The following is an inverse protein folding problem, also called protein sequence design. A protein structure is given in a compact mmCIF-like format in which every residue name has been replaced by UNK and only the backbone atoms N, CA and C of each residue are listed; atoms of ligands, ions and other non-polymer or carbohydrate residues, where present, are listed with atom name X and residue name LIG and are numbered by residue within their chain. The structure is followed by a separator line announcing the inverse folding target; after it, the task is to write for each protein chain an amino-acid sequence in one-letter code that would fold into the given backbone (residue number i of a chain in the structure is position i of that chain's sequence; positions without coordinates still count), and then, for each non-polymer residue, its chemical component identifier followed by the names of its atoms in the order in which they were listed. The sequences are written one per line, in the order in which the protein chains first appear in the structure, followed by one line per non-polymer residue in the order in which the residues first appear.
data_IF_356457999149
#
_entry.id   IF_356457999149
#
_cell.length_a   1.000
_cell.length_b   1.000
_cell.length_c   1.000
_cell.angle_alpha   90.00
_cell.angle_beta   90.00
_cell.angle_gamma   90.00
#
_symmetry.space_group_name_H-M   'P 1'
#
loop_
_entity.id
_entity.type
_entity.pdbx_description
1 polymer ?
#
# COMPACT_ATOMS: atom_id res chain seq x y z
N UNK A 1 -28.29 19.02 11.89
CA UNK A 1 -27.58 18.86 12.91
C UNK A 1 -27.51 20.00 14.28
N UNK A 2 -27.07 20.90 13.01
CA UNK A 2 -26.97 22.67 13.67
C UNK A 2 -28.78 22.92 14.78
N UNK A 3 -29.26 22.75 13.74
CA UNK A 3 -30.85 23.27 13.58
C UNK A 3 -31.51 22.27 14.71
N UNK A 4 -31.06 21.44 15.55
CA UNK A 4 -31.43 20.34 16.39
C UNK A 4 -30.89 20.88 17.79
N UNK A 5 -29.75 21.76 17.62
CA UNK A 5 -29.53 22.08 19.26
C UNK A 5 -30.66 23.12 19.56
N UNK A 6 -31.39 23.75 18.71
CA UNK A 6 -32.73 25.01 19.18
C UNK A 6 -33.46 23.51 20.16
N UNK A 7 -34.06 22.83 19.27
CA UNK A 7 -35.21 22.20 19.70
C UNK A 7 -35.29 21.07 20.59
N UNK A 8 -34.07 20.31 20.43
CA UNK A 8 -33.67 19.27 21.37
C UNK A 8 -32.33 19.19 22.51
N UNK A 9 -32.32 18.25 23.22
CA UNK A 9 -31.07 18.43 24.24
C UNK A 9 -29.47 17.54 23.72
N UNK A 10 -29.00 18.82 22.89
CA UNK A 10 -27.44 18.06 22.49
C UNK A 10 -26.71 18.55 23.62
N UNK A 11 -26.01 17.20 23.81
CA UNK A 11 -24.77 17.35 24.91
C UNK A 11 -23.39 17.21 23.90
N UNK A 12 -22.18 17.26 24.45
CA UNK A 12 -20.99 17.03 24.07
C UNK A 12 -20.26 16.08 25.21
N UNK A 13 -19.82 14.92 24.27
CA UNK A 13 -18.77 13.98 25.05
C UNK A 13 -17.36 14.08 24.61
N UNK A 14 -16.90 14.00 25.59
CA UNK A 14 -15.40 14.51 25.40
C UNK A 14 -14.70 13.10 25.22
N UNK A 15 -13.93 13.14 24.13
CA UNK A 15 -13.47 11.94 23.67
C UNK A 15 -11.63 12.05 23.84
N UNK A 16 -10.99 11.65 24.55
CA UNK A 16 -9.35 11.62 24.77
C UNK A 16 -8.60 10.24 24.30
N UNK A 17 -8.96 9.45 23.22
CA UNK A 17 -8.20 8.47 22.43
C UNK A 17 -7.72 8.72 20.80
N UNK A 18 -6.98 8.20 20.52
CA UNK A 18 -6.58 8.40 19.01
C UNK A 18 -7.71 8.36 18.21
N UNK A 19 -7.75 9.71 17.27
CA UNK A 19 -8.58 9.65 16.09
C UNK A 19 -8.03 10.71 15.16
N UNK A 20 -8.87 10.39 13.94
CA UNK A 20 -7.56 10.72 12.66
C UNK A 20 -8.32 10.61 11.65
N UNK A 21 -8.75 11.75 10.78
CA UNK A 21 -9.39 11.98 9.75
C UNK A 21 -8.53 11.23 8.32
N UNK A 22 -8.90 10.44 8.24
CA UNK A 22 -7.98 9.48 6.74
C UNK A 22 -9.04 9.94 5.84
N UNK A 23 -9.55 10.92 5.05
CA UNK A 23 -10.63 11.42 4.41
C UNK A 23 -9.60 11.53 3.15
N UNK A 24 -8.33 12.11 3.26
CA UNK A 24 -7.58 13.02 2.35
C UNK A 24 -6.19 11.59 1.79
N UNK A 25 -5.61 11.71 0.59
CA UNK A 25 -4.93 10.35 0.08
C UNK A 25 -3.59 11.00 0.97
N UNK A 26 -3.23 12.29 1.29
CA UNK A 26 -2.39 12.37 2.21
C UNK A 26 -2.16 11.74 3.82
N UNK A 27 -3.79 12.07 4.53
CA UNK A 27 -3.82 11.96 5.70
C UNK A 27 -4.20 9.86 5.80
N UNK A 28 -4.56 9.25 4.63
CA UNK A 28 -4.85 7.97 4.60
C UNK A 28 -3.36 7.51 4.33
N UNK A 29 -2.65 7.57 4.02
CA UNK A 29 -1.52 7.21 3.28
C UNK A 29 -0.42 7.73 4.80
N UNK A 30 -0.29 8.84 5.27
CA UNK A 30 0.44 8.45 6.85
C UNK A 30 -0.04 7.97 7.76
N UNK A 31 -1.36 8.02 8.27
CA UNK A 31 -1.78 7.35 9.34
C UNK A 31 -1.42 5.57 9.12
N UNK A 32 -1.30 4.87 7.52
CA UNK A 32 -0.77 3.99 7.68
C UNK A 32 0.71 3.53 7.70
N UNK A 33 1.11 4.53 7.20
CA UNK A 33 2.64 4.44 7.49
C UNK A 33 2.66 4.65 8.79
N UNK A 34 2.73 5.00 10.07
CA UNK A 34 2.68 5.31 11.07
C UNK A 34 2.35 4.52 12.20
N UNK A 35 1.56 3.30 11.59
CA UNK A 35 1.44 1.82 12.02
C UNK A 35 2.77 1.55 12.19
N UNK A 36 3.72 1.89 11.26
CA UNK A 36 5.18 1.22 11.54
C UNK A 36 6.31 2.01 12.49
N UNK A 37 6.03 2.53 13.02
CA UNK A 37 6.94 3.04 14.07
C UNK A 37 6.97 2.42 15.29
N UNK A 38 8.09 2.21 15.79
CA UNK A 38 8.07 1.32 17.25
C UNK A 38 6.69 1.52 18.35
N UNK A 39 6.55 2.61 18.49
CA UNK A 39 5.46 3.11 19.13
C UNK A 39 4.18 3.82 18.26
N UNK A 40 3.39 3.07 17.46
CA UNK A 40 2.49 3.38 16.67
C UNK A 40 1.69 4.38 17.98
N UNK A 41 0.75 5.53 17.68
CA UNK A 41 -0.18 6.09 18.11
C UNK A 41 -1.53 5.20 18.05
N UNK A 42 -1.48 4.51 17.22
CA UNK A 42 -2.83 3.56 17.30
C UNK A 42 -2.41 2.10 16.75
N UNK A 43 -2.96 0.78 17.32
CA UNK A 43 -2.32 -0.41 17.74
C UNK A 43 -3.29 -1.48 17.42
N UNK A 44 -3.84 -2.19 16.15
CA UNK A 44 -4.68 -2.97 16.13
C UNK A 44 -4.99 -4.32 16.94
N UNK A 45 -3.91 -4.35 17.48
CA UNK A 45 -3.75 -5.63 18.53
C UNK A 45 -3.64 -5.21 20.16
N UNK A 46 -3.68 -3.57 20.20
CA UNK A 46 -3.79 -3.43 21.86
C UNK A 46 -5.80 -2.98 22.10
N UNK A 47 -5.22 -3.52 23.43
CA UNK A 47 -6.78 -3.92 24.41
C UNK A 47 -7.13 -5.02 24.05
N UNK A 48 -8.35 -4.95 25.07
CA UNK A 48 -9.33 -6.18 24.97
C UNK A 48 -10.02 -5.74 24.16
N UNK A 49 -10.24 -4.95 23.35
CA UNK A 49 -11.19 -4.89 21.92
C UNK A 49 -10.34 -4.99 20.86
N UNK A 50 -9.87 -6.25 20.02
CA UNK A 50 -9.07 -6.30 19.03
C UNK A 50 -10.14 -6.16 17.74
N UNK A 51 -9.64 -5.18 16.70
CA UNK A 51 -10.56 -4.83 15.56
C UNK A 51 -10.02 -6.20 14.54
N UNK A 52 -11.14 -6.78 14.48
CA UNK A 52 -10.89 -7.84 13.33
C UNK A 52 -11.39 -7.58 12.19
N UNK A 53 -11.21 -8.76 10.89
CA UNK A 53 -11.25 -9.17 10.02
C UNK A 53 -11.70 -10.48 9.04
N UNK A 54 -12.20 -10.14 8.18
CA UNK A 54 -12.36 -11.96 7.32
C UNK A 54 -10.94 -13.03 7.91
N UNK A 55 -11.40 -13.78 8.38
CA UNK A 55 -10.26 -15.14 8.32
C UNK A 55 -10.17 -15.28 6.65
N UNK A 56 -8.57 -15.15 6.72
CA UNK A 56 -8.43 -16.14 5.18
C UNK A 56 -7.44 -16.83 4.95
N UNK A 57 -6.85 -17.71 5.95
CA UNK A 57 -6.67 -19.33 5.91
C UNK A 57 -5.08 -19.02 5.01
N UNK A 58 -4.05 -17.70 4.99
CA UNK A 58 -3.04 -17.54 3.67
C UNK A 58 -1.82 -18.42 4.45
N UNK A 59 -1.06 -19.12 3.43
CA UNK A 59 0.06 -19.13 4.52
C UNK A 59 1.00 -18.24 5.08
N UNK A 60 2.19 -18.73 5.60
CA UNK A 60 3.20 -17.51 6.15
C UNK A 60 3.76 -16.78 4.82
N UNK A 61 4.37 -15.46 4.94
CA UNK A 61 5.13 -15.36 4.10
C UNK A 61 6.33 -15.33 3.83
N UNK A 62 6.92 -15.48 2.44
CA UNK A 62 8.20 -15.73 2.20
C UNK A 62 8.87 -15.26 1.76
N UNK A 63 10.21 -14.54 2.73
CA UNK A 63 11.33 -13.83 2.04
C UNK A 63 12.35 -14.94 2.18
N UNK A 64 12.59 -14.42 0.70
CA UNK A 64 14.07 -14.61 0.01
C UNK A 64 15.32 -14.35 0.95
N UNK A 65 15.90 -13.08 0.11
CA UNK A 65 16.83 -12.33 0.99
C UNK A 65 16.39 -10.66 0.96
N UNK A 66 16.15 -10.23 2.26
CA UNK A 66 15.20 -9.32 2.01
C UNK A 66 16.00 -8.37 3.60
N UNK A 67 16.05 -6.89 3.19
CA UNK A 67 15.97 -6.11 4.21
C UNK A 67 14.52 -5.42 4.76
N UNK A 68 14.18 -5.61 5.63
CA UNK A 68 13.00 -5.14 6.26
C UNK A 68 12.99 -3.87 7.74
N UNK A 69 13.08 -2.19 7.10
CA UNK A 69 13.46 -1.80 8.79
C UNK A 69 11.52 -1.33 9.00
N UNK A 70 11.61 -1.03 10.05
CA UNK A 70 10.25 -0.36 10.72
C UNK A 70 9.28 -0.05 9.43
N UNK A 71 8.87 -1.82 9.34
CA UNK A 71 7.82 -1.99 8.61
C UNK A 71 6.81 -3.08 8.18
N UNK A 72 5.74 -3.43 7.98
CA UNK A 72 4.76 -4.46 8.20
C UNK A 72 4.71 -5.36 6.95
N UNK A 73 5.03 -6.60 7.45
CA UNK A 73 4.31 -7.51 6.14
C UNK A 73 3.11 -8.24 6.28
N UNK A 74 2.71 -8.06 6.03
CA UNK A 74 0.54 -9.20 5.73
C UNK A 74 0.97 -10.53 5.26
N UNK A 75 0.52 -11.45 5.79
CA UNK A 75 0.18 -12.79 5.52
C UNK A 75 0.49 -13.36 3.68
N UNK A 76 1.07 -14.37 3.31
CA UNK A 76 1.07 -15.15 2.05
C UNK A 76 2.30 -13.98 1.02
N UNK A 77 3.10 -13.19 1.70
CA UNK A 77 4.05 -12.51 0.53
C UNK A 77 4.72 -13.23 0.09
N UNK A 78 4.98 -12.86 -1.08
CA UNK A 78 6.31 -13.26 -2.25
C UNK A 78 7.26 -12.59 -2.01
N UNK A 79 8.23 -12.38 -1.50
CA UNK A 79 9.71 -11.57 -1.47
C UNK A 79 10.74 -11.33 -1.60
N UNK A 80 11.45 -10.61 -2.97
CA UNK A 80 12.57 -11.94 -3.76
C UNK A 80 13.66 -11.67 -3.26
N UNK A 81 14.80 -12.10 -3.57
CA UNK A 81 15.93 -11.41 -3.15
C UNK A 81 16.72 -9.77 -3.09
N UNK A 82 17.67 -9.59 -2.33
CA UNK A 82 18.19 -8.13 -3.13
C UNK A 82 16.75 -6.78 -2.23
N UNK A 83 15.80 -7.25 -2.01
CA UNK A 83 14.75 -6.27 -1.51
C UNK A 83 14.55 -5.40 -0.34
N UNK A 84 14.90 -4.42 -0.69
CA UNK A 84 14.94 -3.29 0.62
C UNK A 84 13.10 -2.71 0.98
N UNK A 85 12.71 -2.73 1.73
CA UNK A 85 11.58 -2.06 2.33
C UNK A 85 11.85 -1.78 3.29
N UNK A 86 11.62 -0.47 3.37
CA UNK A 86 11.68 0.46 4.88
C UNK A 86 10.47 1.29 4.97
N UNK A 87 9.82 1.89 6.01
CA UNK A 87 8.86 2.45 6.93
C UNK A 87 7.47 2.17 5.73
N UNK A 88 7.37 1.22 5.48
CA UNK A 88 6.25 0.40 4.07
C UNK A 88 5.28 -0.54 4.60
N UNK A 89 4.21 0.03 4.64
CA UNK A 89 3.13 -1.76 4.75
C UNK A 89 3.07 -2.59 3.57
N UNK A 90 3.11 -3.68 3.58
CA UNK A 90 3.54 -4.47 2.50
C UNK A 90 1.86 -5.43 2.86
N UNK A 91 0.87 -5.15 1.98
CA UNK A 91 -0.42 -5.99 1.94
C UNK A 91 -0.49 -7.39 1.57
N UNK A 92 -1.88 -8.04 1.81
CA UNK A 92 -1.94 -9.25 2.22
C UNK A 92 -1.56 -9.77 0.64
N UNK A 93 -0.54 -11.24 0.44
CA UNK A 93 -0.40 -11.80 -0.81
C UNK A 93 0.69 -10.83 -2.09
N UNK A 94 1.09 -9.94 -1.14
CA UNK A 94 2.26 -8.83 -2.24
C UNK A 94 3.33 -9.87 -2.58
N UNK A 95 3.69 -9.51 -4.17
CA UNK A 95 4.43 -10.27 -4.93
C UNK A 95 5.19 -9.23 -5.31
N UNK A 96 6.56 -9.20 -4.71
CA UNK A 96 7.45 -8.18 -4.76
C UNK A 96 9.10 -8.74 -5.17
N UNK A 97 8.92 -8.77 -6.91
CA UNK A 97 10.99 -9.69 -7.26
C UNK A 97 12.27 -8.80 -6.53
N UNK A 98 12.55 -9.62 -7.45
CA UNK A 98 14.45 -9.17 -6.99
C UNK A 98 14.36 -8.25 -7.15
N UNK A 99 15.68 -7.57 -5.80
CA UNK A 99 16.31 -6.17 -5.98
C UNK A 99 15.47 -4.91 -6.43
N UNK A 100 14.15 -4.54 -6.01
CA UNK A 100 13.10 -4.32 -5.74
C UNK A 100 13.54 -3.46 -4.41
N UNK A 101 13.49 -1.96 -4.36
CA UNK A 101 12.98 -1.07 -3.52
C UNK A 101 12.15 -0.25 -2.63
N UNK A 102 11.37 -0.23 -1.53
CA UNK A 102 10.29 0.18 -1.41
C UNK A 102 10.62 0.72 -0.31
N UNK A 103 10.06 2.47 -0.14
CA UNK A 103 10.22 3.60 0.99
C UNK A 103 9.03 4.24 1.32
N UNK A 104 9.06 4.46 2.29
CA UNK A 104 7.16 5.12 2.44
C UNK A 104 5.93 4.90 1.48
N UNK A 105 6.00 3.47 1.88
CA UNK A 105 4.62 3.07 0.53
C UNK A 105 3.82 1.97 1.24
N UNK A 106 2.41 2.62 1.04
CA UNK A 106 1.51 1.43 1.44
C UNK A 106 0.91 0.54 -0.12
N UNK A 107 0.96 -0.22 0.30
CA UNK A 107 0.85 -1.67 -0.56
C UNK A 107 -0.17 -2.52 -0.35
N UNK A 108 -1.30 -2.40 -0.81
CA UNK A 108 -2.76 -2.77 -0.08
C UNK A 108 -2.65 -4.20 -0.73
N UNK A 109 -1.90 -4.67 -1.51
CA UNK A 109 -1.33 -6.23 -2.02
C UNK A 109 -2.17 -6.38 -3.29
N UNK A 110 -2.56 -8.21 -2.66
CA UNK A 110 -3.12 -8.87 -4.21
C UNK A 110 -3.98 -9.81 -3.51
N UNK A 111 -5.41 -9.27 -4.16
CA UNK A 111 -7.02 -10.37 -4.24
C UNK A 111 -6.82 -11.85 -4.66
N UNK A 112 -6.16 -12.10 -5.39
CA UNK A 112 -5.85 -13.45 -5.67
C UNK A 112 -4.40 -13.95 -6.99
N UNK A 113 -3.91 -14.95 -5.75
CA UNK A 113 -2.71 -15.37 -7.01
C UNK A 113 -3.37 -15.84 -8.12
N UNK A 114 -2.16 -15.27 -9.34
CA UNK A 114 -2.50 -15.92 -10.33
C UNK A 114 -2.13 -17.35 -10.49
N UNK A 115 -3.10 -18.27 -11.63
CA UNK A 115 -2.49 -19.55 -12.01
C UNK A 115 -1.51 -19.50 -13.26
N UNK A 116 -0.69 -20.80 -13.42
CA UNK A 116 0.15 -20.73 -13.85
C UNK A 116 -0.23 -20.35 -15.76
N UNK A 117 -1.81 -21.04 -15.66
CA UNK A 117 -2.23 -20.65 -17.47
C UNK A 117 -2.57 -18.78 -17.43
N UNK A 118 -2.98 -18.21 -16.42
CA UNK A 118 -3.09 -16.89 -16.54
C UNK A 118 -1.66 -16.15 -16.65
N UNK A 119 -1.02 -16.51 -16.12
CA UNK A 119 0.94 -16.04 -16.12
C UNK A 119 1.62 -16.23 -17.31
N UNK A 120 1.39 -17.32 -18.25
CA UNK A 120 1.44 -17.92 -19.20
C UNK A 120 0.62 -16.59 -20.55
N UNK A 121 -0.34 -16.32 -20.26
CA UNK A 121 -1.29 -15.88 -21.03
C UNK A 121 -0.40 -14.19 -21.11
N UNK A 122 -0.73 -13.23 -19.44
CA UNK A 122 -0.16 -12.01 -19.67
C UNK A 122 1.02 -12.30 -20.01
N UNK A 123 1.92 -12.96 -20.14
CA UNK A 123 3.32 -12.73 -20.54
C UNK A 123 3.16 -12.80 -21.93
N UNK A 124 2.36 -13.64 -23.26
CA UNK A 124 2.19 -13.42 -24.19
C UNK A 124 1.59 -12.14 -24.57
N UNK A 125 0.75 -11.53 -23.74
CA UNK A 125 0.20 -9.88 -23.94
C UNK A 125 1.07 -9.08 -23.22
N UNK A 126 2.06 -9.88 -23.73
CA UNK A 126 3.19 -8.52 -22.81
C UNK A 126 2.89 -7.66 -21.26
N UNK A 127 1.72 -8.03 -20.42
CA UNK A 127 1.18 -7.86 -19.20
C UNK A 127 2.12 -8.38 -18.25
N UNK A 128 2.90 -7.80 -16.92
CA UNK A 128 3.33 -7.62 -16.04
C UNK A 128 2.48 -8.53 -14.92
N UNK A 129 3.67 -9.33 -14.57
CA UNK A 129 2.51 -10.03 -13.47
C UNK A 129 2.12 -9.17 -12.33
N UNK A 130 0.82 -9.47 -11.16
CA UNK A 130 0.43 -9.03 -10.54
C UNK A 130 1.57 -8.46 -9.37
N UNK A 131 1.29 -7.64 -8.78
CA UNK A 131 3.00 -7.21 -7.96
C UNK A 131 4.04 -6.04 -8.31
N UNK A 132 5.29 -6.10 -8.07
CA UNK A 132 6.15 -4.90 -8.70
C UNK A 132 7.42 -5.68 -9.13
N UNK A 133 7.64 -5.62 -10.12
CA UNK A 133 8.75 -5.79 -11.11
C UNK A 133 10.23 -6.06 -10.64
N UNK A 134 11.33 -6.33 -11.29
CA UNK A 134 12.35 -7.01 -11.10
C UNK A 134 13.39 -5.38 -10.99
N UNK A 135 14.05 -4.69 -9.87
CA UNK A 135 14.96 -3.74 -10.24
C UNK A 135 13.81 -2.16 -9.96
N UNK A 136 12.49 -2.25 -9.81
CA UNK A 136 12.15 -1.40 -9.61
C UNK A 136 12.10 -0.74 -8.16
N UNK A 137 11.64 0.59 -8.22
CA UNK A 137 12.47 1.88 -7.21
C UNK A 137 10.85 2.09 -6.53
N UNK A 138 10.38 1.84 -5.54
CA UNK A 138 8.84 2.80 -5.38
C UNK A 138 9.04 3.49 -4.06
N UNK A 139 9.11 5.09 -3.68
CA UNK A 139 8.81 5.64 -2.94
C UNK A 139 7.71 6.72 -2.62
N UNK A 140 7.02 7.09 -1.39
CA UNK A 140 6.17 7.82 -1.19
C UNK A 140 4.88 7.35 -1.92
N UNK A 141 4.28 6.19 -2.36
CA UNK A 141 3.66 5.92 -2.84
C UNK A 141 2.24 4.62 -1.76
N UNK A 142 0.90 4.77 -2.78
CA UNK A 142 -0.17 3.82 -2.25
C UNK A 142 -0.04 3.14 -3.57
N UNK A 143 -0.15 1.70 -3.45
CA UNK A 143 0.06 0.94 -4.28
C UNK A 143 -1.39 0.10 -3.95
N UNK A 144 -2.76 0.17 -4.96
CA UNK A 144 -3.45 -0.40 -4.59
C UNK A 144 -3.65 -1.79 -5.52
N UNK A 145 -5.09 -2.44 -5.20
CA UNK A 145 -4.65 -3.80 -5.23
C UNK A 145 -4.39 -4.39 -6.58
N UNK A 146 -4.00 -5.62 -7.19
CA UNK A 146 -3.78 -6.37 -8.25
C UNK A 146 -2.95 -5.07 -9.19
N UNK A 147 -2.64 -4.51 -8.90
CA UNK A 147 -1.61 -3.12 -9.66
C UNK A 147 -0.07 -4.20 -10.21
N UNK A 148 -0.11 -3.93 -11.63
CA UNK A 148 0.97 -4.79 -12.37
C UNK A 148 2.40 -3.55 -12.50
N UNK A 149 3.27 -3.56 -11.79
CA UNK A 149 4.41 -2.91 -11.87
C UNK A 149 5.29 -3.46 -12.25
N UNK A 150 5.74 -3.42 -14.06
CA UNK A 150 6.92 -3.90 -14.48
C UNK A 150 8.03 -3.68 -14.24
N UNK A 151 9.28 -3.90 -15.02
CA UNK A 151 10.81 -3.95 -14.57
C UNK A 151 11.22 -3.07 -14.36
N UNK A 152 11.89 -2.57 -13.73
CA UNK A 152 12.81 -1.36 -13.54
C UNK A 152 12.04 0.08 -14.06
N UNK A 153 10.95 0.23 -13.12
CA UNK A 153 9.79 0.91 -12.78
C UNK A 153 10.44 2.05 -11.19
N UNK A 154 10.43 3.07 -11.91
CA UNK A 154 10.63 4.36 -11.05
C UNK A 154 9.35 5.00 -10.65
N UNK A 155 8.75 4.89 -9.08
CA UNK A 155 7.39 5.87 -8.85
C UNK A 155 8.21 6.63 -7.75
N UNK A 156 8.93 7.63 -7.91
CA UNK A 156 9.27 8.61 -6.71
C UNK A 156 9.13 10.44 -7.04
N UNK A 157 8.04 10.21 -7.78
CA UNK A 157 7.39 11.85 -8.20
C UNK A 157 9.26 12.86 -7.68
N UNK A 158 10.29 12.72 -8.35
CA UNK A 158 11.41 13.72 -8.59
C UNK A 158 11.41 14.82 -8.64
N UNK A 159 10.21 15.43 -9.00
CA UNK A 159 9.65 16.90 -9.20
C UNK A 159 8.99 17.39 -8.24
N UNK A 160 8.46 16.56 -7.38
CA UNK A 160 8.00 17.11 -5.92
C UNK A 160 6.68 17.54 -6.39
N UNK A 161 5.61 16.90 -7.69
CA UNK A 161 4.73 17.20 -7.72
C UNK A 161 3.66 16.86 -6.36
N UNK A 162 2.65 17.94 -5.98
CA UNK A 162 1.43 17.67 -5.18
C UNK A 162 0.63 17.46 -5.83
N UNK A 163 0.15 17.73 -6.48
CA UNK A 163 -1.12 17.14 -7.27
C UNK A 163 -1.16 17.08 -8.51
N UNK A 164 -1.43 15.99 -9.44
CA UNK A 164 -1.61 16.22 -10.64
C UNK A 164 -2.85 15.20 -11.24
N UNK A 165 -2.95 15.78 -12.86
CA UNK A 165 -4.00 15.40 -13.59
C UNK A 165 -4.22 13.46 -13.05
N UNK A 166 -5.53 12.91 -12.83
CA UNK A 166 -5.61 11.84 -13.42
C UNK A 166 -5.29 10.58 -14.38
N UNK A 167 -4.43 9.64 -14.56
CA UNK A 167 -3.99 9.32 -15.77
C UNK A 167 -4.79 7.62 -15.95
N UNK A 168 -4.61 6.79 -17.14
CA UNK A 168 -4.91 5.78 -16.85
C UNK A 168 -4.21 4.44 -16.15
N UNK A 169 -2.90 5.27 -15.27
CA UNK A 169 -1.39 4.77 -14.67
C UNK A 169 -1.33 4.93 -12.93
N UNK A 170 -1.63 6.13 -12.51
CA UNK A 170 -1.43 6.42 -11.66
C UNK A 170 -2.30 8.04 -11.39
N UNK A 171 -2.24 8.95 -10.33
CA UNK A 171 -2.44 9.96 -9.83
C UNK A 171 -2.14 10.52 -9.01
N UNK A 172 -1.22 11.81 -8.67
CA UNK A 172 -0.30 12.68 -7.77
C UNK A 172 -1.92 13.01 -7.06
N UNK A 173 -1.63 13.01 -5.55
CA UNK A 173 -2.58 14.01 -4.57
C UNK A 173 -1.70 13.75 -2.87
N UNK A 174 -1.69 15.22 -2.87
CA UNK A 174 -1.21 15.27 -1.59
C UNK A 174 0.48 15.25 -1.32
N UNK A 175 0.93 15.16 -3.29
CA UNK A 175 2.48 14.28 -3.30
C UNK A 175 2.39 12.62 -3.26
N UNK A 176 1.42 12.40 -2.75
CA UNK A 176 1.40 10.62 -2.97
C UNK A 176 1.39 10.20 -4.11
N UNK A 177 2.03 9.36 -4.91
CA UNK A 177 1.69 8.76 -5.84
C UNK A 177 0.63 7.38 -5.48
N UNK A 178 -0.26 7.35 -6.39
CA UNK A 178 -1.44 6.64 -6.43
C UNK A 178 -1.55 5.64 -7.67
N UNK A 179 -1.49 4.38 -7.05
CA UNK A 179 -1.36 3.54 -8.79
C UNK A 179 -2.68 2.59 -8.57
N UNK A 180 -3.35 3.24 -9.31
CA UNK A 180 -4.67 2.37 -8.89
C UNK A 180 -4.99 0.76 -9.04
N UNK A 181 -6.50 0.22 -8.53
CA UNK A 181 -6.43 -1.08 -8.79
C UNK A 181 -6.45 -1.51 -9.99
N UNK A 182 -5.76 -2.50 -10.41
CA UNK A 182 -5.28 -3.57 -11.82
C UNK A 182 -4.52 -2.52 -12.65
N UNK A 183 -4.32 -0.96 -12.49
CA UNK A 183 -3.22 -0.88 -13.37
C UNK A 183 -2.02 -0.96 -13.86
N UNK A 184 -1.32 -1.12 -14.79
CA UNK A 184 -0.52 -1.20 -15.67
C UNK A 184 0.54 -0.41 -15.91
N UNK A 185 1.98 -0.85 -15.02
CA UNK A 185 3.13 0.00 -15.48
C UNK A 185 4.05 -0.73 -16.69
N UNK A 186 4.24 -0.13 -17.64
CA UNK A 186 4.89 -1.00 -18.55
C UNK A 186 6.71 -0.91 -17.78
N UNK A 187 7.48 -1.67 -18.27
CA UNK A 187 8.81 -1.69 -18.21
C UNK A 187 9.78 -0.17 -18.28
N UNK A 188 10.39 -0.03 -17.06
CA UNK A 188 11.05 1.42 -17.26
C UNK A 188 10.23 2.64 -17.49
N UNK A 189 8.86 2.53 -16.64
CA UNK A 189 8.16 3.88 -16.69
C UNK A 189 8.81 4.75 -15.54
N UNK A 190 8.58 5.88 -15.33
CA UNK A 190 9.33 6.83 -14.18
C UNK A 190 8.02 7.80 -14.04
N UNK A 191 7.52 7.60 -12.96
CA UNK A 191 6.67 8.27 -12.13
C UNK A 191 7.31 9.76 -11.29
#
# INVERSE_FOLDING_TARGET
LPQTIVNHRVQAHLFDGYWEDIGTVGAFHQANIDLTRDVPAFDFTSGEQPIFTRPRYLPCSRLGSATVKNSLICDGCIIGRGVVIENSVIGVRSIIAENVTIRDTYMMGIDYYEQAHQIAENQRQGRPRAGIGAGSVIERAIIDKNARIGRNVRVINDTGIVDSEETSTHVIRDGVTVIPKLAVLRDGVVI
#
